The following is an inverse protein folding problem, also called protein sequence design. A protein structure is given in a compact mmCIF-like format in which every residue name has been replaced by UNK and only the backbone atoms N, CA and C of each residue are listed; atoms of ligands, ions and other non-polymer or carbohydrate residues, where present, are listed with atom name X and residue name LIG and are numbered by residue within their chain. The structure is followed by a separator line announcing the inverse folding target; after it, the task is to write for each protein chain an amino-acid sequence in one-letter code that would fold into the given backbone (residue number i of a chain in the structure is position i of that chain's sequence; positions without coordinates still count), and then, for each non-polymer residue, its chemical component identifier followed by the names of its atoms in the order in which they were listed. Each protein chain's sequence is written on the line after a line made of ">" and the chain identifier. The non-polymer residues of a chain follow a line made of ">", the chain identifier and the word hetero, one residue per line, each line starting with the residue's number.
data_IF_344441009727
#
_entry.id   IF_344441009727
#
_cell.length_a   1.000
_cell.length_b   1.000
_cell.length_c   1.000
_cell.angle_alpha   90.00
_cell.angle_beta   90.00
_cell.angle_gamma   90.00
#
_symmetry.space_group_name_H-M   'P 1'
#
loop_
_entity.id
_entity.type
_entity.pdbx_description
1 polymer ?
#
# COMPACT_ATOMS: atom_id res chain seq x y z
N UNK A 1 -20.00 7.34 -22.28
CA UNK A 1 -19.92 5.83 -22.48
C UNK A 1 -19.62 5.36 -20.86
N UNK A 2 -19.12 5.96 -20.23
CA UNK A 2 -18.30 5.69 -19.04
C UNK A 2 -19.10 4.90 -18.11
N UNK A 3 -20.07 5.16 -17.18
CA UNK A 3 -20.73 4.66 -16.67
C UNK A 3 -20.72 3.55 -15.53
N UNK A 4 -20.94 2.44 -16.34
CA UNK A 4 -20.49 1.27 -16.24
C UNK A 4 -18.94 0.67 -15.20
N UNK A 5 -18.10 1.24 -16.62
CA UNK A 5 -16.78 0.63 -16.05
C UNK A 5 -16.15 1.72 -14.50
N UNK A 6 -17.01 3.47 -14.29
CA UNK A 6 -16.81 3.95 -13.10
C UNK A 6 -17.39 3.15 -12.14
N UNK A 7 -18.35 2.77 -12.30
CA UNK A 7 -19.75 2.13 -11.08
C UNK A 7 -18.57 0.86 -10.84
N UNK A 8 -18.07 0.30 -11.34
CA UNK A 8 -17.34 -1.21 -11.35
C UNK A 8 -15.63 -0.66 -9.99
N UNK A 9 -15.08 0.30 -10.96
CA UNK A 9 -13.88 1.07 -10.28
C UNK A 9 -14.18 1.15 -8.72
N UNK A 10 -15.40 2.08 -8.78
CA UNK A 10 -16.00 2.76 -8.35
C UNK A 10 -16.55 1.55 -6.38
N UNK A 11 -16.98 0.18 -7.08
CA UNK A 11 -17.27 -1.00 -6.47
C UNK A 11 -15.89 -1.60 -5.60
N UNK A 12 -15.10 -1.95 -7.02
CA UNK A 12 -13.88 -2.43 -6.75
C UNK A 12 -12.79 -1.70 -5.51
N UNK A 13 -12.68 -0.75 -5.86
CA UNK A 13 -11.90 0.76 -5.47
C UNK A 13 -12.34 0.80 -3.52
N UNK A 14 -13.82 0.61 -3.12
CA UNK A 14 -14.28 0.76 -1.87
C UNK A 14 -14.43 -0.80 -1.13
N UNK A 15 -14.42 -2.05 -2.02
CA UNK A 15 -13.99 -2.59 -1.33
C UNK A 15 -12.51 -2.82 -1.28
N UNK A 16 -11.27 -2.33 -1.44
CA UNK A 16 -10.08 -2.78 -1.40
C UNK A 16 -9.86 -1.75 0.32
N UNK A 17 -10.44 -0.50 0.06
CA UNK A 17 -10.72 0.66 1.17
C UNK A 17 -11.17 -0.04 2.20
N UNK A 18 -12.47 -0.94 2.18
CA UNK A 18 -12.46 -1.62 3.16
C UNK A 18 -12.03 -2.93 4.00
N UNK A 19 -11.28 -3.12 3.10
CA UNK A 19 -10.27 -4.51 3.11
C UNK A 19 -8.77 -3.61 3.79
N UNK A 20 -8.37 -2.61 3.11
CA UNK A 20 -7.37 -2.15 3.74
C UNK A 20 -7.73 -0.29 4.08
N UNK A 21 -6.51 0.38 4.99
CA UNK A 21 -6.81 1.39 5.49
C UNK A 21 -5.96 2.01 3.90
N UNK A 22 -6.87 2.74 3.35
CA UNK A 22 -6.08 3.33 2.16
C UNK A 22 -5.39 5.05 2.28
N UNK A 23 -4.24 5.17 2.24
CA UNK A 23 -3.67 6.24 2.76
C UNK A 23 -3.21 7.25 0.80
N UNK A 24 -3.41 7.40 0.17
CA UNK A 24 -3.19 8.61 -1.01
C UNK A 24 -2.30 9.61 -0.76
N UNK A 25 -1.36 10.03 -1.54
CA UNK A 25 -0.25 10.97 -1.65
C UNK A 25 -0.13 10.79 -2.83
N UNK A 26 0.31 12.48 -3.45
CA UNK A 26 0.68 12.87 -4.32
C UNK A 26 0.16 13.57 -5.33
N UNK A 27 0.77 14.31 -5.81
CA UNK A 27 -0.46 15.19 -6.92
C UNK A 27 -1.71 14.83 -7.63
N UNK A 28 -2.33 15.28 -8.23
CA UNK A 28 -3.33 15.07 -9.06
C UNK A 28 -3.33 14.29 -10.44
N UNK A 29 -3.58 13.75 -10.76
CA UNK A 29 -2.96 12.76 -11.64
C UNK A 29 -3.68 13.94 -12.74
N UNK A 30 -3.03 14.00 -14.09
CA UNK A 30 -2.57 15.30 -15.62
C UNK A 30 -3.96 14.72 -16.21
N UNK A 31 -4.68 15.62 -16.97
CA UNK A 31 -5.36 14.78 -17.90
C UNK A 31 -5.22 14.62 -19.72
N UNK A 32 -5.68 14.05 -20.24
CA UNK A 32 -5.04 13.31 -21.70
C UNK A 32 -4.79 11.93 -21.06
N UNK A 33 -4.05 11.48 -22.21
CA UNK A 33 -3.78 10.23 -21.69
C UNK A 33 -2.65 10.08 -21.10
N UNK A 34 -2.68 8.63 -20.41
CA UNK A 34 -1.93 8.19 -19.27
C UNK A 34 -1.42 6.77 -18.90
N UNK A 35 -0.18 6.95 -18.79
CA UNK A 35 -0.14 5.53 -17.91
C UNK A 35 0.48 5.97 -16.60
N UNK A 36 -0.05 5.11 -15.50
CA UNK A 36 0.24 5.07 -14.54
C UNK A 36 1.46 3.69 -14.10
N UNK A 37 2.36 3.70 -14.25
CA UNK A 37 3.42 2.77 -14.17
C UNK A 37 3.34 2.60 -12.81
N UNK A 38 2.84 1.42 -12.17
CA UNK A 38 3.23 1.09 -10.54
C UNK A 38 3.84 -0.15 -10.15
N UNK A 39 4.30 -0.50 -9.10
CA UNK A 39 5.19 -1.63 -8.82
C UNK A 39 3.89 -3.14 -8.57
N UNK A 40 3.67 -4.27 -8.23
CA UNK A 40 2.76 -5.32 -8.37
C UNK A 40 2.98 -6.41 -6.92
N UNK A 41 3.18 -5.68 -5.51
CA UNK A 41 3.34 -6.37 -4.79
C UNK A 41 2.24 -7.47 -4.22
N UNK A 42 0.65 -7.27 -4.70
CA UNK A 42 -0.59 -7.73 -4.55
C UNK A 42 -1.60 -7.81 -5.11
N UNK A 43 -1.03 -8.13 -6.70
CA UNK A 43 -1.62 -8.57 -7.10
C UNK A 43 -2.69 -7.85 -7.98
N UNK A 44 -3.91 -8.76 -8.15
CA UNK A 44 -5.18 -7.48 -8.63
C UNK A 44 -5.75 -6.28 -6.82
N UNK A 45 -5.53 -6.68 -6.23
CA UNK A 45 -5.41 -5.81 -5.44
C UNK A 45 -5.02 -4.47 -5.38
N UNK A 46 -3.22 -4.35 -6.10
CA UNK A 46 -3.06 -3.54 -6.84
C UNK A 46 -3.99 -2.41 -7.31
N UNK A 47 -4.52 -3.32 -8.72
CA UNK A 47 -5.32 -2.65 -9.46
C UNK A 47 -6.67 -1.70 -9.04
N UNK A 48 -7.38 -2.81 -7.82
CA UNK A 48 -8.28 -1.89 -7.06
C UNK A 48 -7.74 -1.03 -6.07
N UNK A 49 -6.49 -0.60 -6.12
CA UNK A 49 -6.18 0.60 -5.42
C UNK A 49 -6.44 1.91 -5.87
N UNK A 50 -5.74 1.28 -7.02
CA UNK A 50 -5.63 2.13 -8.36
C UNK A 50 -6.83 2.70 -8.66
N UNK A 51 -7.84 2.12 -8.83
CA UNK A 51 -9.40 2.26 -9.06
C UNK A 51 -9.73 3.38 -7.59
N UNK A 52 -9.37 3.44 -6.49
CA UNK A 52 -9.36 4.06 -5.66
C UNK A 52 -9.12 5.55 -5.51
N UNK A 53 -7.67 5.81 -6.14
CA UNK A 53 -7.12 6.62 -5.92
C UNK A 53 -6.62 7.49 -6.88
N UNK A 54 -7.22 6.93 -8.06
CA UNK A 54 -6.34 7.79 -9.38
C UNK A 54 -7.72 8.76 -10.00
N UNK A 55 -8.89 8.30 -9.28
CA UNK A 55 -10.21 9.39 -9.61
C UNK A 55 -10.43 9.48 -10.96
N UNK A 56 -9.79 8.62 -12.10
CA UNK A 56 -9.69 8.25 -13.19
C UNK A 56 -10.19 6.87 -13.96
N UNK A 57 -10.63 6.69 -14.79
CA UNK A 57 -10.76 5.15 -15.04
C UNK A 57 -9.46 4.71 -15.73
N UNK A 58 -8.73 3.81 -15.35
CA UNK A 58 -7.50 3.17 -15.79
C UNK A 58 -7.69 1.92 -16.22
N UNK A 59 -7.36 1.78 -17.31
CA UNK A 59 -7.58 0.26 -17.91
C UNK A 59 -6.48 -0.78 -17.54
N UNK A 60 -6.58 -1.98 -16.66
CA UNK A 60 -5.54 -2.74 -16.55
C UNK A 60 -4.97 -3.30 -17.06
N UNK A 61 -3.84 -3.34 -17.53
CA UNK A 61 -3.05 -4.81 -18.12
C UNK A 61 -3.07 -5.86 -17.67
N UNK A 62 -3.16 -6.90 -17.81
CA UNK A 62 -3.60 -7.98 -16.85
C UNK A 62 -3.07 -9.32 -17.53
N UNK A 63 -2.78 -10.48 -16.81
CA UNK A 63 -2.06 -11.83 -17.42
C UNK A 63 -3.74 -12.03 -18.37
N UNK A 64 -3.38 -12.75 -19.21
CA UNK A 64 -4.87 -13.53 -20.37
C UNK A 64 -5.16 -14.45 -19.14
N UNK A 65 -4.22 -15.47 -18.87
CA UNK A 65 -5.75 -16.26 -17.98
C UNK A 65 -6.72 -16.10 -16.81
N UNK A 66 -6.78 -14.55 -16.40
CA UNK A 66 -7.08 -13.61 -15.63
C UNK A 66 -8.68 -13.46 -15.97
N UNK A 67 -8.67 -13.33 -17.50
CA UNK A 67 -9.69 -13.09 -18.41
C UNK A 67 -10.66 -14.43 -18.43
N UNK A 68 -9.89 -15.52 -19.12
CA UNK A 68 -10.70 -16.66 -18.93
C UNK A 68 -11.72 -17.11 -17.36
N UNK A 69 -11.56 -16.20 -16.69
CA UNK A 69 -12.34 -16.58 -15.33
C UNK A 69 -13.63 -15.86 -15.60
N UNK A 70 -14.81 -16.91 -15.42
CA UNK A 70 -16.08 -16.59 -15.60
C UNK A 70 -16.58 -15.29 -14.73
N UNK A 71 -16.43 -15.31 -13.79
CA UNK A 71 -16.82 -13.52 -13.12
C UNK A 71 -15.79 -12.77 -13.25
N UNK A 72 -14.48 -12.94 -12.86
CA UNK A 72 -13.17 -12.21 -12.84
C UNK A 72 -13.15 -11.18 -13.83
N UNK A 73 -13.13 -12.21 -15.55
CA UNK A 73 -12.45 -11.86 -16.67
C UNK A 73 -13.79 -10.56 -16.91
N UNK A 74 -15.55 -11.18 -16.78
CA UNK A 74 -16.28 -10.12 -17.14
C UNK A 74 -15.82 -9.08 -16.43
N UNK A 75 -15.49 -8.93 -14.93
CA UNK A 75 -15.78 -7.70 -14.44
C UNK A 75 -14.40 -6.79 -15.10
N UNK A 76 -13.07 -7.61 -15.65
CA UNK A 76 -11.58 -6.88 -15.97
C UNK A 76 -11.97 -6.27 -17.35
N UNK A 77 -13.25 -7.68 -18.28
CA UNK A 77 -13.73 -6.33 -19.84
C UNK A 77 -14.42 -5.48 -19.37
N UNK A 78 -15.24 -5.48 -18.49
CA UNK A 78 -16.29 -4.41 -18.49
C UNK A 78 -15.42 -3.43 -17.79
N UNK A 79 -14.54 -3.43 -17.47
CA UNK A 79 -13.36 -2.19 -16.85
C UNK A 79 -12.68 -1.52 -17.91
N UNK A 80 -12.49 -2.66 -19.62
CA UNK A 80 -11.72 -2.27 -20.34
C UNK A 80 -10.38 -2.96 -20.46
N UNK A 81 -9.87 -3.92 -19.31
CA UNK A 81 -8.80 -4.49 -19.18
C UNK A 81 -8.58 -5.27 -20.30
N UNK A 82 -6.96 -5.14 -20.50
CA UNK A 82 -6.03 -5.66 -21.66
C UNK A 82 -5.23 -6.74 -21.44
N UNK A 83 -5.77 -7.55 -22.22
CA UNK A 83 -4.96 -8.79 -21.76
C UNK A 83 -3.61 -8.95 -22.47
N UNK A 84 -2.98 -9.67 -21.13
CA UNK A 84 -1.36 -9.54 -21.73
C UNK A 84 -0.72 -10.95 -21.82
N UNK A 85 -0.56 -11.57 -22.49
CA UNK A 85 0.59 -12.58 -23.06
C UNK A 85 1.80 -12.44 -22.43
N UNK A 86 1.75 -13.69 -21.60
CA UNK A 86 3.78 -13.33 -20.91
C UNK A 86 4.60 -14.96 -21.06
N UNK A 87 5.65 -15.05 -22.14
CA UNK A 87 6.16 -16.39 -22.69
C UNK A 87 6.27 -17.18 -21.34
N UNK A 88 6.06 -17.28 -20.37
CA UNK A 88 6.18 -17.99 -19.44
C UNK A 88 4.74 -18.89 -19.08
N UNK A 89 3.75 -17.99 -19.55
CA UNK A 89 2.37 -18.88 -19.36
C UNK A 89 2.10 -19.08 -20.76
N UNK A 90 2.50 -18.48 -21.91
CA UNK A 90 1.79 -19.24 -22.69
C UNK A 90 2.89 -19.01 -24.20
N UNK A 91 4.37 -19.64 -24.22
CA UNK A 91 5.38 -19.81 -25.25
C UNK A 91 4.90 -19.07 -26.67
N UNK A 92 4.06 -19.78 -27.07
CA UNK A 92 2.84 -20.11 -28.03
C UNK A 92 2.51 -18.97 -28.36
N UNK A 93 1.74 -18.26 -28.07
CA UNK A 93 0.56 -16.95 -28.03
C UNK A 93 1.56 -15.82 -27.71
N UNK A 94 2.98 -15.56 -28.31
CA UNK A 94 3.57 -14.31 -28.23
C UNK A 94 3.23 -13.37 -29.55
N UNK A 95 2.62 -14.00 -30.69
CA UNK A 95 2.33 -13.12 -31.80
C UNK A 95 0.88 -12.63 -31.06
N UNK A 96 -0.03 -12.75 -29.83
CA UNK A 96 -0.75 -11.95 -29.86
C UNK A 96 -0.61 -11.01 -28.95
N UNK A 97 0.95 -10.44 -28.44
CA UNK A 97 1.40 -9.20 -27.88
C UNK A 97 1.22 -8.01 -29.01
N UNK A 98 1.31 -8.07 -30.63
CA UNK A 98 0.99 -7.13 -31.28
C UNK A 98 -0.42 -6.35 -30.92
N UNK A 99 -1.31 -7.03 -30.70
CA UNK A 99 -2.76 -6.89 -30.34
C UNK A 99 -2.91 -6.41 -29.37
N UNK A 100 -1.77 -6.84 -28.47
CA UNK A 100 -1.93 -5.94 -26.87
C UNK A 100 -1.61 -4.40 -26.91
N UNK A 101 -0.40 -4.33 -27.55
CA UNK A 101 0.49 -2.61 -28.05
C UNK A 101 -0.33 -1.87 -28.85
N UNK A 102 -1.22 -2.76 -29.71
CA UNK A 102 -2.47 -1.96 -30.44
C UNK A 102 -3.29 -1.33 -29.64
N UNK A 103 -3.92 -2.58 -28.78
CA UNK A 103 -4.49 -1.77 -28.13
C UNK A 103 -4.91 -0.72 -26.91
N UNK A 104 -3.48 -0.99 -25.88
CA UNK A 104 -3.27 -0.11 -25.23
C UNK A 104 -2.93 1.04 -26.08
N UNK A 105 -2.28 1.26 -26.96
CA UNK A 105 -1.97 2.60 -27.62
C UNK A 105 -3.41 3.34 -28.46
N UNK A 106 -4.09 2.86 -28.46
CA UNK A 106 -5.43 3.19 -29.14
C UNK A 106 -6.62 3.41 -28.00
N UNK A 107 -6.19 3.04 -26.71
CA UNK A 107 -6.68 3.70 -25.44
C UNK A 107 -6.31 5.46 -25.47
N UNK A 108 -4.80 5.28 -25.59
CA UNK A 108 -4.30 6.42 -24.99
C UNK A 108 -4.64 7.52 -26.26
N UNK A 109 -4.38 6.88 -27.42
CA UNK A 109 -5.05 7.96 -28.85
C UNK A 109 -6.33 8.25 -28.35
N UNK A 110 -7.11 7.83 -27.74
CA UNK A 110 -8.79 8.27 -27.03
C UNK A 110 -8.86 8.90 -25.95
N UNK A 111 -7.08 9.44 -25.88
CA UNK A 111 -6.87 10.16 -24.19
C UNK A 111 -7.57 9.56 -22.96
N UNK A 112 -7.34 7.81 -23.20
CA UNK A 112 -7.65 7.53 -21.86
C UNK A 112 -6.44 6.86 -20.90
N UNK A 113 -7.04 6.37 -19.89
CA UNK A 113 -5.48 6.19 -19.04
C UNK A 113 -5.17 4.72 -18.70
N UNK A 114 -4.19 3.62 -19.18
CA UNK A 114 -3.75 2.73 -18.67
C UNK A 114 -3.34 2.47 -17.66
N UNK A 115 -3.53 1.07 -16.34
CA UNK A 115 -2.78 1.14 -15.34
C UNK A 115 -1.75 -0.30 -15.86
N UNK A 116 -0.40 -0.54 -15.60
CA UNK A 116 0.45 -1.09 -16.32
C UNK A 116 0.96 -1.38 -15.09
N UNK A 117 2.13 -2.65 -14.69
CA UNK A 117 2.92 -3.06 -13.63
C UNK A 117 4.23 -3.04 -14.23
N UNK A 118 5.16 -3.07 -14.40
CA UNK A 118 6.55 -2.62 -15.61
C UNK A 118 7.35 -4.23 -15.29
N UNK A 119 6.84 -4.58 -14.22
CA UNK A 119 8.18 -5.85 -13.23
C UNK A 119 7.24 -6.84 -14.06
N UNK A 120 6.43 -7.35 -14.54
CA UNK A 120 5.82 -8.29 -14.90
C UNK A 120 5.35 -9.57 -14.33
N UNK A 121 5.76 -9.39 -13.27
CA UNK A 121 5.21 -10.40 -12.11
C UNK A 121 4.55 -9.42 -10.83
N UNK A 122 3.84 -10.47 -10.18
CA UNK A 122 3.67 -10.01 -8.62
C UNK A 122 4.38 -10.37 -8.02
N UNK A 123 5.56 -10.04 -6.85
CA UNK A 123 6.22 -10.57 -5.65
C UNK A 123 5.89 -10.08 -4.60
N UNK A 124 6.49 -10.82 -3.77
CA UNK A 124 6.71 -10.31 -1.67
C UNK A 124 8.29 -9.75 -1.74
N UNK A 125 9.17 -9.18 -2.65
CA UNK A 125 10.36 -9.02 -2.53
C UNK A 125 10.21 -7.53 -1.61
N UNK A 126 11.28 -7.15 -1.11
CA UNK A 126 11.62 -5.70 -0.33
C UNK A 126 11.91 -5.25 -1.28
N UNK A 127 12.47 -5.41 -2.55
CA UNK A 127 12.23 -4.90 -3.53
C UNK A 127 11.80 -4.39 -4.76
N UNK A 128 12.43 -4.21 -5.90
CA UNK A 128 11.37 -3.89 -6.90
C UNK A 128 11.84 -4.71 -7.76
N UNK A 129 11.30 -6.02 -8.78
CA UNK A 129 11.73 -6.10 -9.74
C UNK A 129 12.29 -5.82 -10.66
N UNK A 130 12.89 -6.59 -11.63
CA UNK A 130 13.84 -6.06 -13.11
C UNK A 130 12.25 -5.40 -14.03
N UNK A 131 12.54 -4.50 -14.51
CA UNK A 131 11.51 -3.82 -15.33
C UNK A 131 11.32 -4.47 -16.75
N UNK A 132 10.46 -4.47 -17.20
CA UNK A 132 10.47 -5.17 -18.67
C UNK A 132 10.68 -3.63 -19.43
N UNK A 133 10.68 -3.96 -20.76
CA UNK A 133 10.39 -3.14 -21.69
C UNK A 133 9.06 -2.35 -22.29
N UNK A 134 8.15 -3.21 -22.07
CA UNK A 134 6.84 -2.86 -22.46
C UNK A 134 6.11 -2.03 -21.88
N UNK A 135 5.94 -1.54 -21.23
CA UNK A 135 5.60 -0.42 -20.69
C UNK A 135 6.47 1.53 -21.81
N UNK A 136 7.86 1.22 -21.63
CA UNK A 136 8.14 1.90 -22.54
C UNK A 136 7.88 1.92 -24.29
N UNK A 137 7.55 0.59 -24.87
CA UNK A 137 7.57 0.19 -25.91
C UNK A 137 5.69 1.18 -26.15
N UNK A 138 4.91 0.67 -25.64
CA UNK A 138 3.09 0.96 -25.59
C UNK A 138 3.61 2.99 -25.44
N UNK A 139 4.15 3.35 -24.79
CA UNK A 139 4.39 4.70 -24.54
C UNK A 139 4.76 5.42 -26.14
N UNK A 140 6.52 4.97 -26.33
CA UNK A 140 6.85 5.79 -27.43
C UNK A 140 6.03 5.15 -28.95
N UNK A 141 5.66 4.35 -28.71
CA UNK A 141 4.25 3.63 -30.26
C UNK A 141 3.89 4.80 -30.24
N UNK A 142 2.36 4.98 -28.94
CA UNK A 142 1.59 6.01 -28.72
C UNK A 142 2.28 7.21 -29.27
N UNK A 143 3.04 8.23 -29.05
CA UNK A 143 3.18 9.09 -29.31
C UNK A 143 3.96 9.25 -30.95
N UNK A 144 4.91 8.24 -30.78
CA UNK A 144 5.36 8.33 -32.40
C UNK A 144 4.03 8.27 -34.25
N UNK A 145 2.79 7.11 -33.27
CA UNK A 145 1.66 7.43 -34.09
C UNK A 145 0.96 8.53 -33.91
N UNK A 146 1.21 9.16 -33.27
CA UNK A 146 0.65 10.71 -33.27
C UNK A 146 1.44 11.87 -33.45
N UNK A 147 2.87 11.53 -34.14
CA UNK A 147 3.43 12.16 -34.98
C UNK A 147 4.31 13.17 -32.97
N UNK A 148 4.41 12.58 -32.00
CA UNK A 148 5.01 12.76 -31.20
C UNK A 148 4.08 14.58 -30.17
N UNK A 149 3.07 14.23 -30.71
CA UNK A 149 1.80 15.34 -30.46
C UNK A 149 0.96 14.85 -29.45
N UNK A 150 0.94 13.77 -28.96
CA UNK A 150 0.26 12.83 -28.20
C UNK A 150 -0.03 13.96 -26.96
N UNK A 151 0.51 14.15 -25.95
CA UNK A 151 1.21 14.51 -24.58
C UNK A 151 1.06 13.78 -23.63
N UNK A 152 1.17 12.40 -24.47
CA UNK A 152 1.22 11.25 -23.14
C UNK A 152 1.49 11.90 -21.98
N UNK A 153 1.33 11.64 -20.97
CA UNK A 153 1.89 11.88 -19.38
C UNK A 153 1.70 10.11 -18.66
N UNK A 154 3.58 9.96 -18.61
CA UNK A 154 3.44 8.74 -16.99
C UNK A 154 3.92 9.18 -16.05
N UNK A 155 3.21 8.32 -15.00
CA UNK A 155 3.06 8.84 -13.53
C UNK A 155 3.25 7.75 -13.12
N UNK A 156 4.90 7.39 -12.51
CA UNK A 156 4.98 6.31 -10.98
C UNK A 156 4.18 6.29 -10.39
N UNK A 157 3.53 5.10 -9.61
CA UNK A 157 2.94 4.98 -8.82
C UNK A 157 3.76 3.86 -7.46
N UNK A 158 3.74 4.14 -6.23
CA UNK A 158 4.12 3.51 -5.60
C UNK A 158 3.00 3.02 -4.39
N UNK A 159 3.10 1.46 -4.50
CA UNK A 159 2.14 0.81 -3.42
C UNK A 159 3.02 0.35 -2.23
N UNK A 160 2.97 0.79 -1.43
CA UNK A 160 3.33 0.32 -0.21
C UNK A 160 2.46 -0.27 0.86
N UNK A 161 2.31 -1.42 1.53
CA UNK A 161 1.68 -2.21 2.31
C UNK A 161 2.10 -2.59 3.85
N UNK A 162 1.95 -2.29 4.60
CA UNK A 162 1.73 -2.34 6.16
C UNK A 162 1.90 -3.72 6.47
N UNK A 163 1.20 -4.68 6.06
CA UNK A 163 1.50 -6.18 6.08
C UNK A 163 0.05 -6.87 5.10
N UNK A 164 0.55 -7.15 3.32
CA UNK A 164 -0.35 -7.57 2.61
C UNK A 164 -1.19 -8.73 3.05
N UNK A 165 -1.16 -9.48 3.91
CA UNK A 165 -1.65 -11.08 4.04
C UNK A 165 -2.72 -10.61 5.54
N UNK A 166 -3.02 -9.42 5.84
CA UNK A 166 -3.67 -8.94 6.53
C UNK A 166 -4.49 -8.24 6.58
N UNK A 167 -5.81 -7.87 6.65
CA UNK A 167 -7.06 -6.84 6.96
C UNK A 167 -6.86 -5.95 8.03
N UNK A 168 -7.38 -5.03 7.35
CA UNK A 168 -7.57 -3.57 7.94
C UNK A 168 -6.05 -2.93 8.45
N UNK A 169 -4.82 -3.54 7.84
CA UNK A 169 -3.48 -2.80 7.48
C UNK A 169 -3.23 -1.84 6.85
N UNK A 170 -2.42 -0.98 6.67
CA UNK A 170 -2.54 -0.10 6.00
C UNK A 170 -1.86 -0.23 4.76
N UNK A 171 -1.92 0.73 3.48
CA UNK A 171 -1.58 0.51 2.44
C UNK A 171 -1.50 2.08 1.72
N UNK A 172 -0.48 2.77 2.04
CA UNK A 172 0.24 4.24 1.14
C UNK A 172 -0.07 3.48 -0.51
N UNK A 173 -0.72 4.64 -1.44
CA UNK A 173 -0.76 4.41 -2.56
C UNK A 173 0.33 6.08 -2.85
N UNK A 174 0.83 6.50 -3.69
CA UNK A 174 1.98 7.26 -3.88
C UNK A 174 1.90 7.78 -5.36
N UNK A 175 1.31 9.18 -5.69
CA UNK A 175 1.55 9.16 -7.13
C UNK A 175 2.78 10.16 -7.46
N UNK A 176 3.56 10.22 -7.99
CA UNK A 176 4.47 10.68 -7.98
C UNK A 176 4.87 11.73 -9.31
N UNK A 177 5.68 12.42 -9.81
CA UNK A 177 5.57 13.54 -10.65
C UNK A 177 5.28 13.33 -11.79
N UNK A 178 4.52 13.36 -12.79
CA UNK A 178 4.49 12.87 -14.29
C UNK A 178 5.13 13.56 -15.02
N UNK A 179 5.92 12.82 -16.23
CA UNK A 179 6.63 13.69 -16.98
C UNK A 179 6.16 12.65 -18.18
N UNK A 180 7.28 13.33 -19.26
CA UNK A 180 6.20 12.75 -20.72
C UNK A 180 7.44 12.41 -21.13
N UNK A 181 7.55 11.73 -22.30
CA UNK A 181 8.16 10.29 -23.23
C UNK A 181 8.71 11.26 -24.52
N UNK A 182 8.01 12.67 -24.73
CA UNK A 182 8.39 13.35 -26.22
C UNK A 182 9.40 13.59 -26.28
N UNK A 183 10.55 13.66 -25.33
CA UNK A 183 12.08 14.05 -25.32
C UNK A 183 12.72 13.25 -26.20
N UNK A 184 12.21 12.05 -26.46
CA UNK A 184 12.96 10.64 -26.92
C UNK A 184 12.69 10.63 -28.11
N UNK A 185 12.09 11.52 -29.08
CA UNK A 185 11.65 11.57 -30.42
C UNK A 185 13.16 11.14 -31.23
N UNK A 186 13.74 11.86 -31.12
CA UNK A 186 15.36 11.71 -32.45
C UNK A 186 16.20 10.52 -31.56
N UNK A 187 16.26 9.96 -30.42
CA UNK A 187 17.08 8.93 -29.81
C UNK A 187 16.27 7.42 -30.43
N UNK A 188 14.59 7.63 -30.15
CA UNK A 188 13.78 6.62 -30.78
C UNK A 188 13.74 6.20 -32.37
N UNK A 189 14.14 7.41 -33.34
CA UNK A 189 14.23 7.53 -34.86
C UNK A 189 15.52 6.87 -34.73
N UNK A 190 16.90 7.36 -34.36
CA UNK A 190 18.23 6.79 -34.54
C UNK A 190 17.76 4.73 -34.11
N UNK A 191 17.57 4.78 -33.32
CA UNK A 191 17.63 3.53 -32.22
C UNK A 191 15.87 3.19 -31.36
N UNK A 192 15.07 2.61 -31.63
CA UNK A 192 13.83 2.44 -30.87
C UNK A 192 13.99 1.94 -29.43
N UNK A 193 15.14 0.05 -29.63
CA UNK A 193 15.58 -0.43 -28.84
C UNK A 193 16.51 0.55 -27.66
N UNK A 194 16.92 1.31 -27.76
CA UNK A 194 18.26 2.12 -27.26
C UNK A 194 17.02 3.16 -26.21
N UNK A 195 16.40 3.49 -27.02
CA UNK A 195 15.02 4.87 -26.54
C UNK A 195 14.02 4.09 -25.46
N UNK A 196 13.73 2.74 -25.99
CA UNK A 196 13.12 2.05 -24.63
C UNK A 196 13.49 1.69 -23.84
N UNK A 197 14.84 1.64 -23.85
CA UNK A 197 15.65 0.90 -22.72
C UNK A 197 15.85 2.55 -21.64
N UNK A 198 16.32 3.50 -22.55
CA UNK A 198 16.29 4.65 -21.31
C UNK A 198 15.12 5.14 -20.87
N UNK A 199 14.13 5.15 -21.59
CA UNK A 199 12.34 5.27 -21.11
C UNK A 199 11.93 3.95 -19.67
N UNK A 200 13.21 3.19 -20.27
CA UNK A 200 12.48 1.76 -18.86
C UNK A 200 13.22 2.25 -17.66
N UNK A 201 14.02 2.93 -17.95
CA UNK A 201 15.35 3.56 -16.89
C UNK A 201 14.68 4.62 -15.94
N UNK A 202 14.30 5.36 -16.71
CA UNK A 202 13.26 6.60 -16.44
C UNK A 202 11.89 6.37 -15.37
N UNK A 203 11.19 4.90 -15.78
CA UNK A 203 10.14 4.90 -15.66
C UNK A 203 10.27 4.10 -13.90
N UNK A 204 11.48 3.32 -13.90
CA UNK A 204 11.95 2.70 -13.03
C UNK A 204 12.41 3.33 -11.51
N UNK A 205 13.36 4.46 -12.04
CA UNK A 205 13.55 5.01 -11.00
C UNK A 205 12.63 6.03 -10.43
N UNK A 206 11.56 6.55 -11.76
CA UNK A 206 10.50 7.16 -11.01
C UNK A 206 9.48 5.85 -9.84
N UNK A 207 8.98 5.14 -10.48
CA UNK A 207 8.59 4.30 -9.62
C UNK A 207 9.72 3.79 -8.01
N UNK A 208 10.49 3.94 -8.35
CA UNK A 208 12.09 3.51 -7.08
C UNK A 208 11.42 4.55 -5.74
N UNK A 209 11.48 6.12 -6.54
CA UNK A 209 11.18 6.87 -5.54
C UNK A 209 9.81 6.96 -4.83
N UNK A 210 8.95 6.60 -5.71
CA UNK A 210 7.69 6.64 -4.82
C UNK A 210 7.33 4.86 -3.80
N UNK A 211 8.36 4.00 -3.64
CA UNK A 211 8.24 2.94 -3.25
C UNK A 211 9.51 2.96 -1.93
N UNK A 212 9.29 2.20 -0.41
CA UNK A 212 10.23 1.70 0.29
C UNK A 212 10.88 0.26 -0.56
N UNK A 213 12.05 0.99 -0.78
CA UNK A 213 13.57 -0.02 -1.16
C UNK A 213 13.72 -0.44 -0.04
N UNK A 214 14.55 -1.97 0.05
CA UNK A 214 15.42 -2.34 1.28
C UNK A 214 16.16 -3.37 0.25
N UNK A 215 17.69 -3.35 0.72
CA UNK A 215 18.38 -4.51 0.35
C UNK A 215 18.12 -6.04 0.78
N UNK A 216 17.71 -5.82 1.98
CA UNK A 216 16.99 -7.03 2.60
C UNK A 216 15.50 -6.89 3.47
N UNK A 217 14.58 -8.16 3.53
CA UNK A 217 13.72 -7.84 4.34
C UNK A 217 13.89 -7.43 5.55
N UNK A 218 14.68 -7.66 6.52
CA UNK A 218 15.31 -7.38 7.72
C UNK A 218 15.42 -5.53 7.94
N UNK A 219 15.48 -5.30 6.82
CA UNK A 219 15.86 -3.93 7.33
C UNK A 219 14.82 -2.99 6.97
N UNK A 220 13.62 -3.43 7.07
CA UNK A 220 12.45 -2.71 6.60
C UNK A 220 12.16 -2.34 8.42
N UNK A 221 11.87 -3.50 9.60
CA UNK A 221 11.62 -3.39 10.73
C UNK A 221 12.66 -2.68 11.54
N UNK A 222 14.50 -2.40 10.77
CA UNK A 222 14.80 -1.44 11.42
C UNK A 222 15.16 -0.33 11.09
N UNK A 223 14.38 -0.13 10.40
CA UNK A 223 14.16 1.24 9.67
C UNK A 223 13.36 1.72 10.33
N UNK A 224 11.72 1.18 10.25
CA UNK A 224 10.80 1.47 11.10
C UNK A 224 10.56 2.22 12.74
N UNK A 225 11.48 1.00 13.51
CA UNK A 225 11.99 1.13 14.72
C UNK A 225 13.03 2.22 14.68
N UNK A 226 13.97 1.99 14.07
CA UNK A 226 14.76 3.82 14.08
C UNK A 226 13.77 4.86 13.69
N UNK A 227 13.35 5.21 12.61
CA UNK A 227 12.06 5.85 12.44
C UNK A 227 10.95 6.23 13.76
N UNK A 228 10.84 5.40 14.07
CA UNK A 228 9.82 5.49 14.63
C UNK A 228 10.44 6.03 16.85
N UNK A 229 11.34 6.11 16.93
CA UNK A 229 12.31 6.21 18.23
C UNK A 229 12.80 7.50 17.98
N UNK A 230 13.33 7.71 16.86
CA UNK A 230 13.49 9.39 16.54
C UNK A 230 12.21 10.20 16.49
N UNK A 231 11.91 10.73 16.25
CA UNK A 231 10.58 11.37 15.38
C UNK A 231 10.03 11.23 17.18
N UNK A 232 9.93 10.55 18.41
CA UNK A 232 9.49 10.50 19.36
C UNK A 232 10.71 11.28 20.69
N UNK A 233 11.32 10.60 20.25
CA UNK A 233 12.21 11.18 21.35
C UNK A 233 12.60 12.54 21.06
N UNK A 234 12.67 13.17 19.29
CA UNK A 234 12.55 14.56 19.36
C UNK A 234 10.83 15.56 19.12
N UNK A 235 10.10 14.81 19.89
CA UNK A 235 8.66 15.46 20.02
C UNK A 235 8.05 15.98 19.32
N UNK A 236 8.45 15.33 17.60
CA UNK A 236 7.87 15.59 16.64
C UNK A 236 6.12 14.74 16.67
N UNK A 237 6.10 13.74 17.29
CA UNK A 237 5.17 12.82 17.05
C UNK A 237 4.72 12.30 18.85
N UNK A 238 3.47 12.31 19.21
CA UNK A 238 3.31 12.03 20.47
C UNK A 238 3.25 10.34 20.72
N UNK A 239 4.01 9.96 22.01
CA UNK A 239 4.61 8.64 22.46
C UNK A 239 3.82 7.34 21.77
N UNK A 240 2.77 7.54 21.99
CA UNK A 240 1.70 6.16 21.86
C UNK A 240 0.63 6.67 20.08
N UNK A 241 1.16 8.23 19.55
CA UNK A 241 0.53 8.26 18.17
C UNK A 241 0.63 7.56 17.27
N UNK A 242 -0.56 7.04 16.28
CA UNK A 242 0.04 6.01 15.33
C UNK A 242 0.04 6.66 13.87
N UNK A 243 0.56 7.37 13.33
CA UNK A 243 0.66 8.16 12.12
C UNK A 243 0.73 6.96 11.34
N UNK A 244 -0.20 7.53 10.09
CA UNK A 244 -0.44 6.78 8.58
C UNK A 244 0.92 6.75 8.22
N UNK A 245 1.05 5.17 7.14
CA UNK A 245 2.06 4.99 6.62
C UNK A 245 2.45 5.96 5.53
N UNK A 246 1.70 6.92 4.51
CA UNK A 246 2.09 7.90 3.64
C UNK A 246 2.67 8.93 4.30
N UNK A 247 2.44 9.72 5.69
CA UNK A 247 2.69 10.61 6.63
C UNK A 247 4.08 10.41 6.50
N UNK A 248 4.78 8.76 7.43
CA UNK A 248 5.81 8.41 7.98
C UNK A 248 7.03 8.00 6.56
N UNK A 249 6.64 7.89 5.53
CA UNK A 249 7.04 7.85 3.81
C UNK A 249 8.41 8.76 4.28
N UNK A 250 8.21 9.55 3.79
CA UNK A 250 8.97 10.20 3.55
C UNK A 250 10.26 10.10 4.32
N UNK A 251 9.89 10.40 5.55
CA UNK A 251 10.85 10.04 6.93
C UNK A 251 11.56 8.47 6.65
N UNK A 252 10.92 7.58 6.13
CA UNK A 252 11.38 5.90 6.21
C UNK A 252 11.97 6.37 5.02
N UNK A 253 11.67 6.78 3.45
CA UNK A 253 12.83 6.79 2.55
C UNK A 253 13.97 7.59 3.32
N UNK A 254 14.45 8.70 3.76
CA UNK A 254 15.33 9.01 4.57
C UNK A 254 16.28 7.80 5.09
N UNK A 255 15.53 7.60 6.37
CA UNK A 255 15.92 6.57 7.18
C UNK A 255 17.06 5.23 6.34
N UNK A 256 16.09 4.75 5.55
CA UNK A 256 16.47 3.06 4.85
C UNK A 256 17.72 3.88 3.74
N UNK A 257 17.73 5.64 3.16
CA UNK A 257 19.07 5.85 2.14
C UNK A 257 20.04 6.09 3.15
N UNK A 258 20.07 6.40 4.19
CA UNK A 258 21.09 6.64 5.69
C UNK A 258 21.53 4.96 6.02
N UNK A 259 20.91 3.75 6.12
CA UNK A 259 21.02 2.91 6.47
C UNK A 259 22.09 1.90 5.34
N UNK A 260 21.27 2.59 3.99
CA UNK A 260 22.52 1.94 2.56
C UNK A 260 23.45 2.84 2.40
N UNK A 261 23.82 3.69 3.13
CA UNK A 261 24.91 4.15 2.63
C UNK A 261 26.24 4.26 3.85
N UNK A 262 25.60 4.06 5.20
CA UNK A 262 26.75 3.90 6.11
C UNK A 262 26.76 2.45 6.00
N UNK A 263 25.69 1.21 5.26
CA UNK A 263 26.47 -0.13 4.79
C UNK A 263 27.88 0.11 4.21
N UNK A 264 27.38 0.90 2.89
CA UNK A 264 28.74 1.17 2.28
C UNK A 264 29.50 1.61 2.50
N UNK A 265 29.96 3.11 3.29
CA UNK A 265 30.59 3.66 3.21
C UNK A 265 31.65 3.30 5.16
N UNK A 266 30.59 2.88 6.12
CA UNK A 266 31.12 2.52 7.53
C UNK A 266 30.41 1.06 7.80
N UNK A 267 30.97 -0.04 7.17
CA UNK A 267 30.32 -1.28 7.58
C UNK A 267 30.05 -1.98 8.58
N UNK A 268 30.96 -1.69 9.77
CA UNK A 268 31.39 -1.70 11.23
C UNK A 268 30.28 -0.87 11.65
N UNK A 269 30.28 0.00 11.81
CA UNK A 269 29.10 1.19 12.02
C UNK A 269 28.25 0.58 12.04
N UNK A 270 27.82 0.64 10.96
CA UNK A 270 26.38 -0.03 10.38
C UNK A 270 25.85 -1.86 11.25
N UNK A 271 27.12 -2.42 11.44
CA UNK A 271 26.88 -3.65 12.27
C UNK A 271 26.69 -3.44 13.68
N UNK A 272 27.13 -2.17 14.57
CA UNK A 272 26.77 -2.01 15.40
C UNK A 272 25.64 -1.19 16.09
N UNK A 273 25.58 -0.13 14.89
CA UNK A 273 23.77 0.40 14.89
C UNK A 273 22.57 -0.75 14.69
N UNK A 274 23.15 -1.49 13.32
CA UNK A 274 21.57 -2.58 13.63
C UNK A 274 21.41 -3.09 14.70
N UNK A 275 22.71 -3.31 15.11
CA UNK A 275 22.44 -4.48 16.61
C UNK A 275 22.13 -3.37 17.94
N UNK A 276 21.94 -2.26 18.07
CA UNK A 276 21.52 -1.46 18.99
C UNK A 276 20.10 -1.44 18.51
N UNK A 277 19.57 -0.85 17.39
CA UNK A 277 18.10 -0.82 17.05
C UNK A 277 17.61 -2.00 17.10
N UNK A 278 18.05 -3.53 17.00
CA UNK A 278 17.75 -4.57 17.13
C UNK A 278 17.60 -4.97 18.62
N UNK A 279 18.21 -4.65 19.42
CA UNK A 279 18.09 -4.84 20.90
C UNK A 279 17.29 -3.70 21.26
N UNK A 280 16.65 -2.19 20.77
CA UNK A 280 15.64 -1.45 21.39
C UNK A 280 14.54 -2.19 20.76
N UNK A 281 14.44 -2.70 19.36
CA UNK A 281 13.14 -3.39 19.06
C UNK A 281 12.31 -4.58 20.15
N UNK A 282 13.83 -5.69 20.34
CA UNK A 282 13.92 -6.76 21.59
C UNK A 282 12.48 -6.01 22.40
N UNK A 283 13.46 -5.60 23.45
CA UNK A 283 12.61 -5.04 24.56
C UNK A 283 11.84 -4.17 24.17
N UNK A 284 11.17 -3.47 23.02
CA UNK A 284 9.27 -3.08 22.92
C UNK A 284 8.69 -4.14 22.66
N UNK A 285 9.19 -5.40 22.05
CA UNK A 285 8.36 -6.29 21.35
C UNK A 285 7.90 -7.01 22.77
N UNK A 286 9.13 -7.22 23.99
CA UNK A 286 8.16 -7.98 25.28
C UNK A 286 7.56 -6.98 25.89
N UNK A 287 7.50 -5.40 26.07
CA UNK A 287 6.37 -4.81 26.09
C UNK A 287 5.16 -5.20 25.29
N UNK A 288 5.24 -5.25 23.98
CA UNK A 288 4.23 -5.24 23.26
C UNK A 288 3.85 -3.84 22.98
N UNK A 289 4.58 -3.31 23.07
CA UNK A 289 4.61 -1.36 22.68
C UNK A 289 3.85 -1.38 20.94
N UNK A 290 3.45 -2.32 20.18
CA UNK A 290 3.09 -2.31 19.40
C UNK A 290 3.65 -0.90 18.31
N UNK A 291 2.68 -0.67 17.07
CA UNK A 291 3.46 0.75 16.82
C UNK A 291 3.08 2.09 17.61
N UNK A 292 2.72 1.96 18.90
CA UNK A 292 3.23 3.14 19.74
C UNK A 292 4.33 2.90 20.55
N UNK A 293 5.29 3.61 20.70
CA UNK A 293 6.43 3.48 21.46
C UNK A 293 5.95 3.43 22.87
N UNK A 294 7.30 3.39 24.11
CA UNK A 294 7.14 3.22 25.26
C UNK A 294 7.49 5.27 25.90
N UNK A 295 6.54 5.46 26.43
CA UNK A 295 6.75 6.54 27.12
C UNK A 295 7.65 6.61 27.96
N UNK A 296 8.74 7.93 28.17
CA UNK A 296 9.54 8.21 29.57
C UNK A 296 8.53 7.77 30.92
N UNK A 297 7.73 8.56 30.71
CA UNK A 297 6.46 8.83 32.24
C UNK A 297 5.15 8.95 31.71
N UNK A 298 4.29 8.68 32.53
CA UNK A 298 3.17 8.94 32.31
C UNK A 298 2.28 9.68 33.63
N UNK A 299 1.95 10.86 32.74
CA UNK A 299 1.33 11.60 33.95
C UNK A 299 -0.44 11.80 34.36
N UNK A 300 -0.78 11.60 35.22
CA UNK A 300 -2.03 11.55 35.42
C UNK A 300 -3.20 11.90 34.83
N UNK A 301 -3.12 13.54 34.11
CA UNK A 301 -4.13 14.01 33.40
C UNK A 301 -4.10 14.09 32.20
N UNK A 302 -3.19 13.22 31.11
CA UNK A 302 -3.56 12.74 30.01
C UNK A 302 -3.88 11.29 30.18
N UNK A 303 -3.63 10.41 30.84
CA UNK A 303 -3.82 9.31 31.23
C UNK A 303 -5.64 9.24 31.70
N UNK A 304 -6.13 9.96 32.12
CA UNK A 304 -7.38 10.05 33.22
C UNK A 304 -8.03 10.80 31.89
N UNK A 305 -7.81 11.72 30.93
CA UNK A 305 -8.58 11.81 29.72
C UNK A 305 -8.35 11.11 28.28
N UNK A 306 -7.89 10.17 28.40
CA UNK A 306 -7.27 8.76 27.53
C UNK A 306 -8.25 8.14 28.13
N UNK A 307 -8.48 7.55 29.45
CA UNK A 307 -9.28 6.77 30.12
C UNK A 307 -10.51 6.98 29.70
N UNK A 308 -11.09 8.20 29.87
CA UNK A 308 -12.73 8.93 29.69
C UNK A 308 -12.98 8.99 28.51
N UNK A 309 -11.74 9.51 27.61
CA UNK A 309 -12.52 9.42 26.32
C UNK A 309 -12.54 8.34 25.48
N UNK A 310 -11.60 7.05 25.81
CA UNK A 310 -11.33 5.90 24.83
C UNK A 310 -12.45 4.65 25.70
N UNK A 311 -12.62 5.12 26.86
CA UNK A 311 -13.71 3.82 27.34
C UNK A 311 -14.73 4.55 27.01
N UNK A 312 -15.32 5.81 27.13
CA UNK A 312 -16.85 6.08 26.76
C UNK A 312 -17.31 5.41 25.08
N UNK A 313 -16.28 5.81 24.75
CA UNK A 313 -15.95 4.93 23.12
C UNK A 313 -16.30 3.89 23.07
N UNK A 314 -15.85 3.06 23.59
CA UNK A 314 -15.89 1.35 23.93
C UNK A 314 -17.07 1.36 24.02
N UNK A 315 -17.64 1.88 26.04
CA UNK A 315 -18.80 1.64 26.07
C UNK A 315 -20.03 1.79 25.91
N UNK A 316 -20.25 3.03 24.79
CA UNK A 316 -21.31 3.58 23.79
C UNK A 316 -21.18 2.66 22.57
N UNK A 317 -20.32 2.39 21.92
CA UNK A 317 -19.97 1.51 20.98
C UNK A 317 -20.16 0.11 21.41
N UNK A 318 -20.06 -0.57 22.61
CA UNK A 318 -20.01 -2.11 22.89
C UNK A 318 -21.52 -2.58 22.41
N UNK A 319 -22.86 -2.05 22.92
CA UNK A 319 -24.22 -3.10 22.36
C UNK A 319 -23.90 -3.02 20.06
N UNK A 320 -23.88 -2.43 19.79
CA UNK A 320 -23.90 -2.14 18.62
C UNK A 320 -22.48 -3.02 17.81
N UNK A 321 -21.51 -2.90 18.83
CA UNK A 321 -20.46 -4.30 18.09
C UNK A 321 -20.65 -5.49 18.58
N UNK A 322 -21.05 -5.80 19.29
CA UNK A 322 -21.55 -7.19 19.74
C UNK A 322 -22.70 -7.35 18.96
N UNK A 323 -23.77 -7.21 18.65
CA UNK A 323 -24.52 -6.99 17.72
C UNK A 323 -24.18 -7.57 16.26
N UNK A 324 -23.44 -6.59 15.52
CA UNK A 324 -23.01 -6.15 14.37
C UNK A 324 -21.76 -7.61 14.67
N UNK A 325 -20.33 -7.90 15.10
CA UNK A 325 -20.11 -9.59 15.21
C UNK A 325 -21.06 -10.27 15.57
N UNK A 326 -22.02 -10.90 16.11
CA UNK A 326 -22.88 -11.47 16.02
C UNK A 326 -23.72 -12.34 14.43
N UNK A 327 -23.87 -10.49 14.03
CA UNK A 327 -24.70 -10.59 12.57
C UNK A 327 -23.54 -11.00 11.57
N UNK A 328 -22.84 -10.66 11.58
CA UNK A 328 -21.71 -10.80 10.37
C UNK A 328 -20.12 -12.01 10.68
N UNK A 329 -20.20 -12.85 12.27
CA UNK A 329 -19.67 -13.67 12.17
C UNK A 329 -19.44 -15.24 11.14
N UNK A 330 -20.97 -15.01 10.57
CA UNK A 330 -20.52 -16.01 9.28
C UNK A 330 -19.74 -15.76 8.34
N UNK A 331 -19.64 -14.32 8.11
CA UNK A 331 -19.69 -13.59 6.55
C UNK A 331 -17.81 -13.31 6.46
N UNK A 332 -17.74 -13.17 8.18
CA UNK A 332 -16.28 -12.92 8.78
C UNK A 332 -15.15 -13.79 8.73
N UNK A 333 -15.48 -15.11 9.15
CA UNK A 333 -15.22 -16.43 9.40
C UNK A 333 -15.24 -17.02 7.83
N UNK A 334 -16.35 -17.01 6.91
CA UNK A 334 -16.20 -17.27 5.45
C UNK A 334 -14.59 -17.47 4.51
N UNK A 335 -14.28 -16.09 4.58
CA UNK A 335 -12.77 -16.17 3.83
C UNK A 335 -11.41 -17.43 4.79
N UNK A 336 -11.46 -17.84 5.83
CA UNK A 336 -10.48 -18.29 6.37
C UNK A 336 -11.21 -20.09 5.79
N UNK A 337 -12.49 -20.03 6.00
CA UNK A 337 -12.79 -21.82 5.59
C UNK A 337 -12.39 -21.77 4.36
N UNK A 338 -12.60 -20.95 3.47
CA UNK A 338 -12.31 -21.02 2.22
C UNK A 338 -10.55 -21.05 1.53
N UNK A 339 -10.02 -20.36 2.56
CA UNK A 339 -8.49 -20.33 1.68
C UNK A 339 -8.17 -21.88 2.59
N UNK A 340 -8.86 -22.53 3.64
CA UNK A 340 -8.50 -23.68 4.34
C UNK A 340 -9.12 -24.86 2.98
N UNK A 341 -9.74 -24.54 2.54
CA UNK A 341 -10.18 -25.59 1.56
C UNK A 341 -9.40 -25.45 0.52
N UNK A 342 -9.13 -23.80 0.16
CA UNK A 342 -8.50 -24.41 -1.08
C UNK A 342 -6.77 -24.47 -1.05
N UNK A 343 -6.65 -23.77 0.06
CA UNK A 343 -5.21 -23.62 -0.02
C UNK A 343 -4.06 -22.98 -0.66
N UNK A 344 -4.59 -21.67 -0.96
CA UNK A 344 -4.22 -21.07 -1.99
C UNK A 344 -2.50 -20.41 -1.77
N UNK A 345 -1.59 -19.89 -3.15
CA UNK A 345 -0.53 -19.50 -2.46
C UNK A 345 -0.80 -18.10 -1.83
N UNK A 346 0.31 -17.64 -1.64
CA UNK A 346 0.36 -16.44 -0.26
C UNK A 346 0.13 -15.29 -1.35
N UNK A 347 0.50 -15.59 -2.54
CA UNK A 347 0.11 -13.96 -3.30
C UNK A 347 -1.06 -14.10 -3.74
N UNK A 348 -2.01 -14.90 -3.75
CA UNK A 348 -3.36 -15.30 -4.28
C UNK A 348 -4.75 -15.24 -3.12
N UNK A 349 -3.53 -15.17 -1.55
CA UNK A 349 -4.30 -15.52 -0.47
C UNK A 349 -5.25 -14.62 -0.44
N UNK A 350 -4.90 -12.70 -0.09
CA UNK A 350 -5.19 -11.72 -0.39
C UNK A 350 -6.60 -11.78 -0.83
N UNK A 351 -6.64 -11.93 -2.16
CA UNK A 351 -7.70 -11.63 -3.02
C UNK A 351 -8.75 -12.65 -2.81
N UNK A 352 -8.57 -14.09 -2.46
CA UNK A 352 -9.58 -14.61 -2.12
C UNK A 352 -10.33 -14.54 -1.30
N UNK A 353 -9.52 -14.04 -0.21
CA UNK A 353 -10.30 -13.77 1.61
C UNK A 353 -10.77 -12.29 1.09
N UNK A 354 -10.81 -11.40 0.07
CA UNK A 354 -11.02 -10.06 -0.26
C UNK A 354 -12.27 -10.87 -1.06
N UNK A 355 -12.36 -11.83 -2.15
CA UNK A 355 -13.50 -12.08 -2.89
C UNK A 355 -14.29 -12.90 -2.14
N UNK A 356 -14.17 -13.95 -1.29
CA UNK A 356 -14.84 -14.28 -0.43
C UNK A 356 -15.59 -13.34 0.46
N UNK A 357 -15.18 -12.45 1.39
CA UNK A 357 -15.53 -11.87 2.48
C UNK A 357 -16.56 -10.30 1.06
N UNK A 358 -16.63 -10.38 0.33
CA UNK A 358 -17.31 -9.50 -0.92
C UNK A 358 -18.15 -10.21 -1.25
N UNK A 359 -18.24 -11.15 -1.52
CA UNK A 359 -19.71 -12.18 -1.96
C UNK A 359 -20.23 -12.45 -0.70
N UNK A 360 -19.67 -12.96 0.37
CA UNK A 360 -20.80 -13.49 1.56
C UNK A 360 -21.54 -11.41 2.17
N UNK A 361 -20.33 -10.89 2.03
CA UNK A 361 -21.14 -8.84 2.25
C UNK A 361 -22.33 -8.98 1.22
N UNK A 362 -22.09 -9.25 -0.34
CA UNK A 362 -23.05 -9.11 -0.99
C UNK A 362 -24.39 -9.88 -0.97
N UNK A 363 -24.18 -11.71 -0.76
CA UNK A 363 -25.09 -12.42 -0.48
C UNK A 363 -26.16 -11.89 0.89
N UNK A 364 -25.50 -11.12 1.91
CA UNK A 364 -26.23 -10.83 3.27
C UNK A 364 -26.82 -9.59 3.01
N UNK A 365 -26.73 -8.72 1.93
CA UNK A 365 -27.40 -7.44 0.97
C UNK A 365 -28.38 -8.01 0.69
N UNK A 366 -28.53 -8.76 -0.30
CA UNK A 366 -29.25 -8.86 -0.85
C UNK A 366 -30.65 -10.42 -0.32
N UNK A 367 -30.07 -10.99 0.84
CA UNK A 367 -30.74 -11.87 1.45
C UNK A 367 -31.25 -11.34 2.40
N UNK A 368 -30.38 -10.63 3.28
CA UNK A 368 -31.14 -10.01 4.50
C UNK A 368 -32.42 -9.37 4.32
N UNK A 369 -32.56 -8.00 3.26
CA UNK A 369 -33.83 -7.53 2.89
C UNK A 369 -34.69 -8.51 2.60
N UNK A 370 -34.69 -9.13 1.49
CA UNK A 370 -35.47 -10.02 1.47
C UNK A 370 -36.08 -11.19 2.07
N UNK A 371 -35.21 -11.73 2.92
CA UNK A 371 -35.64 -12.57 4.58
C UNK A 371 -36.62 -11.76 5.13
N UNK A 372 -36.21 -10.38 5.58
CA UNK A 372 -36.73 -9.21 6.05
C UNK A 372 -38.42 -9.13 5.28
N UNK A 373 -38.04 -8.61 4.30
CA UNK A 373 -39.94 -8.55 3.66
C UNK A 373 -40.86 -9.66 3.47
N UNK A 374 -40.10 -10.74 3.56
CA UNK A 374 -40.80 -12.06 4.01
C UNK A 374 -41.44 -12.30 5.45
N UNK A 375 -40.99 -11.61 6.50
CA UNK A 375 -41.19 -11.80 7.72
C UNK A 375 -42.30 -10.60 8.45
N UNK A 376 -41.80 -9.31 8.00
CA UNK A 376 -42.67 -8.44 8.38
C UNK A 376 -42.67 -6.88 7.01
N UNK A 377 -42.67 -7.57 5.94
CA UNK A 377 -43.29 -6.69 5.02
C UNK A 377 -41.71 -5.75 4.59
N UNK A 378 -41.65 -3.90 3.84
CA UNK A 378 -40.64 -3.27 3.44
C UNK A 378 -40.10 -2.49 5.09
N UNK A 379 -40.89 -2.45 5.94
CA UNK A 379 -40.31 -1.82 7.01
C UNK A 379 -39.08 -3.06 7.53
N UNK A 380 -39.30 -4.01 8.10
CA UNK A 380 -38.39 -5.05 8.36
C UNK A 380 -36.75 -4.90 6.84
N UNK A 381 -37.50 -5.48 5.98
CA UNK A 381 -36.56 -5.25 4.71
C UNK A 381 -35.27 -4.05 4.46
N UNK A 382 -36.31 -2.84 5.18
CA UNK A 382 -35.18 -1.65 4.80
C UNK A 382 -34.67 -1.66 6.11
N UNK A 383 -35.24 -1.78 7.06
CA UNK A 383 -34.24 -2.27 9.11
C UNK A 383 -32.80 -3.57 8.59
N UNK A 384 -33.11 -4.02 8.29
CA UNK A 384 -32.38 -5.30 7.41
C UNK A 384 -31.56 -5.08 6.56
N UNK A 385 -31.62 -3.76 5.49
CA UNK A 385 -30.70 -3.53 4.52
C UNK A 385 -30.19 -2.29 4.84
N UNK A 386 -29.99 -1.93 6.15
CA UNK A 386 -29.33 -0.41 7.13
C UNK A 386 -28.45 -0.76 8.35
N UNK A 387 -29.15 -1.36 8.74
CA UNK A 387 -29.01 -1.70 10.22
C UNK A 387 -27.56 -2.72 10.72
N UNK A 388 -28.03 -3.94 10.03
CA UNK A 388 -26.91 -5.11 9.92
C UNK A 388 -25.37 -4.51 9.48
N UNK A 389 -25.53 -3.70 8.29
CA UNK A 389 -24.32 -3.17 7.90
C UNK A 389 -23.66 -2.53 8.34
N UNK A 390 -24.63 -1.60 9.11
CA UNK A 390 -24.28 0.00 9.74
C UNK A 390 -23.26 -0.64 11.32
N UNK A 391 -24.28 -2.07 12.12
CA UNK A 391 -23.89 -2.70 12.95
C UNK A 391 -22.34 -2.98 13.01
N UNK A 392 -22.22 -3.92 12.18
CA UNK A 392 -20.71 -4.48 11.13
C UNK A 392 -19.76 -3.11 10.86
N UNK A 393 -20.05 -2.61 10.53
CA UNK A 393 -18.66 -1.52 10.27
C UNK A 393 -18.41 -0.52 11.93
N UNK A 394 -19.65 -0.38 12.82
CA UNK A 394 -19.24 0.15 14.14
C UNK A 394 -18.58 -1.42 15.30
N UNK A 395 -19.00 -2.81 14.72
CA UNK A 395 -18.12 -3.68 15.44
C UNK A 395 -16.52 -3.82 14.75
N UNK A 396 -16.64 -3.49 13.57
CA UNK A 396 -15.06 -3.03 13.18
C UNK A 396 -14.24 -2.01 13.49
N UNK A 397 -15.07 -1.04 13.66
CA UNK A 397 -14.01 0.14 14.30
C UNK A 397 -13.95 -0.14 15.97
N UNK A 398 -15.07 -0.47 16.53
CA UNK A 398 -14.68 -1.21 18.21
C UNK A 398 -13.60 -1.87 18.25
N UNK A 399 -13.85 -3.10 17.46
CA UNK A 399 -12.15 -4.15 17.48
C UNK A 399 -11.21 -3.49 17.42
N UNK A 400 -11.10 -3.00 16.42
CA UNK A 400 -9.78 -1.75 15.96
C UNK A 400 -9.25 -0.77 17.47
N UNK A 401 -10.41 -0.09 18.10
CA UNK A 401 -10.26 0.82 19.07
C UNK A 401 -10.21 0.07 20.36
N UNK A 402 -10.30 -1.50 20.81
CA UNK A 402 -10.13 -2.08 21.50
C UNK A 402 -9.12 -2.88 21.57
N UNK A 403 -8.26 -3.01 20.36
CA UNK A 403 -7.59 -3.77 20.22
C UNK A 403 -6.23 -2.03 20.89
N UNK A 404 -6.46 -1.46 20.28
CA UNK A 404 -5.54 0.06 20.64
C UNK A 404 -5.46 -0.03 22.03
N UNK A 405 -6.61 -0.13 22.61
CA UNK A 405 -6.58 0.32 23.89
C UNK A 405 -5.84 -0.47 24.95
N UNK A 406 -5.99 -1.54 24.59
CA UNK A 406 -5.57 -3.17 25.38
C UNK A 406 -4.13 -2.88 25.13
N UNK A 407 -3.77 -2.77 23.53
CA UNK A 407 -1.98 -2.72 23.94
C UNK A 407 -1.56 -1.16 24.81
N UNK A 408 -2.19 -0.37 24.97
CA UNK A 408 -1.88 0.50 25.44
C UNK A 408 -1.86 0.50 26.81
N UNK A 409 -2.84 -0.20 27.10
CA UNK A 409 -3.01 -1.06 28.91
C UNK A 409 -1.97 -1.80 29.23
N UNK A 410 -1.54 -2.93 28.53
CA UNK A 410 -0.64 -3.58 28.34
C UNK A 410 0.66 -3.05 29.01
N UNK A 411 0.98 -2.21 28.04
CA UNK A 411 2.30 -1.35 27.85
C UNK A 411 2.14 -0.79 29.69
N UNK A 412 1.39 0.06 29.85
CA UNK A 412 0.75 0.69 30.70
C UNK A 412 1.20 -0.44 32.15
N UNK A 413 0.78 -1.15 32.07
CA UNK A 413 0.51 -2.23 33.33
C UNK A 413 1.79 -2.63 33.33
N UNK A 414 2.56 -3.06 32.56
CA UNK A 414 3.92 -4.11 31.96
C UNK A 414 5.16 -2.77 32.71
N UNK A 415 4.87 -1.58 32.27
CA UNK A 415 5.69 -0.23 32.90
C UNK A 415 5.59 -0.31 33.69
N UNK A 416 4.67 -0.80 34.95
CA UNK A 416 4.50 0.07 35.86
C UNK A 416 5.10 -1.13 37.06
N UNK A 417 5.36 -2.68 36.46
CA UNK A 417 6.07 -3.52 37.28
C UNK A 417 7.42 -3.69 36.85
N UNK A 418 8.00 -2.78 35.98
CA UNK A 418 9.51 -2.84 35.55
C UNK A 418 10.11 -1.30 35.82
N UNK A 419 10.47 -0.62 36.80
CA UNK A 419 11.13 0.63 36.60
C UNK A 419 12.33 0.66 35.90
N UNK A 420 13.20 -0.58 36.02
CA UNK A 420 14.76 -0.74 35.51
C UNK A 420 14.40 -0.80 34.05
N UNK A 421 13.58 -1.14 33.43
CA UNK A 421 13.11 -1.08 31.78
C UNK A 421 13.07 -0.11 31.54
N UNK A 422 12.31 0.99 31.87
CA UNK A 422 12.03 2.68 31.93
C UNK A 422 13.55 3.27 31.29
N UNK A 423 14.34 3.31 32.20
CA UNK A 423 16.15 3.38 32.39
C UNK A 423 16.59 2.91 31.26
N UNK A 424 16.81 1.73 31.09
CA UNK A 424 17.28 0.89 30.24
C UNK A 424 16.75 1.62 28.81
N UNK A 425 15.27 1.99 28.41
CA UNK A 425 14.60 2.65 27.34
C UNK A 425 15.32 3.99 26.91
N UNK A 426 15.31 4.95 28.49
CA UNK A 426 15.64 5.93 28.01
C UNK A 426 17.20 6.02 27.66
N UNK A 427 18.26 5.60 28.38
CA UNK A 427 19.42 5.41 27.68
C UNK A 427 19.47 4.81 26.77
N UNK A 428 18.93 3.62 25.73
CA UNK A 428 19.33 3.19 24.49
C UNK A 428 18.68 4.70 24.06
N UNK A 429 17.47 5.03 23.82
CA UNK A 429 17.10 6.16 23.12
C UNK A 429 17.82 7.28 23.25
N UNK A 430 18.51 7.81 23.69
CA UNK A 430 19.21 9.00 23.72
C UNK A 430 20.75 8.17 23.51
N UNK A 431 21.30 7.19 23.42
CA UNK A 431 22.42 6.64 22.49
C UNK A 431 22.01 6.96 21.07
N UNK A 432 21.08 6.14 20.48
CA UNK A 432 20.47 5.92 19.44
C UNK A 432 20.61 7.47 18.74
N UNK A 433 19.73 8.09 19.39
CA UNK A 433 19.48 9.59 18.79
C UNK A 433 20.66 10.56 18.68
N UNK A 434 21.36 10.48 19.30
CA UNK A 434 22.61 10.74 19.38
C UNK A 434 23.30 10.47 18.44
N UNK A 435 23.46 8.99 17.98
CA UNK A 435 24.15 8.36 16.61
C UNK A 435 23.63 9.05 15.56
N UNK A 436 22.24 9.01 15.76
CA UNK A 436 21.19 9.48 14.24
C UNK A 436 21.62 10.69 13.82
N UNK A 437 21.77 11.53 15.09
CA UNK A 437 21.99 12.91 14.80
C UNK A 437 23.76 13.30 14.16
N UNK A 438 24.70 12.34 14.68
CA UNK A 438 26.25 12.38 14.51
C UNK A 438 26.25 11.73 12.57
N UNK A 439 25.30 10.90 12.98
CA UNK A 439 25.33 10.02 11.08
C UNK A 439 25.12 11.19 10.04
N UNK A 440 23.74 11.87 11.01
CA UNK A 440 23.16 12.73 9.51
C UNK A 440 24.05 14.08 9.20
N UNK A 441 24.36 14.20 10.52
CA UNK A 441 25.63 15.44 10.31
C UNK A 441 26.65 14.99 9.24
N UNK A 442 27.28 14.00 8.80
CA UNK A 442 28.06 13.13 8.61
C UNK A 442 27.71 13.09 7.40
N UNK A 443 27.08 12.51 6.90
CA UNK A 443 26.25 12.10 5.80
C UNK A 443 26.37 13.30 4.91
N UNK A 444 25.35 14.83 5.50
CA UNK A 444 25.21 15.91 5.25
C UNK A 444 26.60 16.56 4.62
N UNK A 445 27.65 16.35 5.44
CA UNK A 445 28.66 17.48 5.17
C UNK A 445 29.22 16.19 3.93
N UNK A 446 29.32 15.35 3.80
CA UNK A 446 30.01 14.54 2.70
C UNK A 446 29.36 14.79 1.33
N UNK A 447 27.67 15.05 1.42
CA UNK A 447 27.09 15.40 0.26
C UNK A 447 27.59 16.77 -0.07
N UNK A 448 27.59 17.75 0.80
CA UNK A 448 28.05 19.18 0.24
C UNK A 448 29.50 19.10 -0.28
N UNK A 449 30.04 18.39 0.33
CA UNK A 449 31.91 17.61 -0.58
C UNK A 449 31.80 17.49 -1.81
N UNK A 450 30.30 16.41 -2.20
CA UNK A 450 30.83 16.12 -3.35
C UNK A 450 30.39 17.01 -4.33
N UNK A 451 29.19 18.11 -3.97
CA UNK A 451 28.41 18.81 -4.64
C UNK A 451 29.68 19.61 -5.08
N UNK A 452 30.38 20.05 -4.45
CA UNK A 452 31.59 20.87 -4.65
C UNK A 452 32.31 20.87 -5.70
N UNK A 453 32.45 19.55 -5.77
CA UNK A 453 34.02 19.31 -6.19
C UNK A 453 33.27 18.40 -7.53
N UNK A 454 32.33 18.40 -7.71
CA UNK A 454 31.53 18.01 -8.79
C UNK A 454 30.66 19.47 -9.65
N UNK A 455 30.90 20.50 -9.20
CA UNK A 455 30.63 22.03 -9.65
C UNK A 455 31.48 22.90 -10.04
N UNK A 456 32.78 22.64 -9.89
CA UNK A 456 34.23 22.94 -10.37
C UNK A 456 33.92 21.79 -11.54
#
# INVERSE_FOLDING_TARGET
>A
MDRIPRLIAGITGTAAALFYRVDRHGPPLPDGPLILAANHPNSLVDAMLIFRCSDRITRPLGRAPLFDRFLLGSVLRALGGIPVHRREDDPEAMDRNEEMFRSAVDVLHGGGAIQIYPEGKSHSEARLAEFRTGTARIALQAEEGADWGLGLSIVPVGITYAAKELARTEVAVRFGKAFRCADLREAFREDPVAAGRRLTERIEQGVRRETLNFGRPRDRILVEVAEQLYVRELRWVPWRARERLGTRFPRLQRFARGLEWIRGAHPEEHRRLVEKVARYARLSDELRAGEGDVPPRYSFLPVAKYVLVRGTLLALGLPFAVAGSLLWAPIVRLPGFVVGLVKPELEVTATIKLGTLLAGTFAAWILGPALGFLVGGWTIAAVAAVLPPACGFVAMLWMELAREVREDTAVFLRLQGRPDHREKFAELRAELTDTFRQLEKRWTDERQATERTHGE
#
